data_IF_021230696282
#
_entry.id   IF_021230696282
#
_cell.length_a   1.000
_cell.length_b   1.000
_cell.length_c   1.000
_cell.angle_alpha   90.00
_cell.angle_beta   90.00
_cell.angle_gamma   90.00
#
_symmetry.space_group_name_H-M   'P 1'
#
loop_
_entity.id
_entity.type
_entity.pdbx_description
1 polymer ?
#
# COMPACT_ATOMS: atom_id res chain seq x y z
N UNK A 1 -1.66 11.45 -4.63
CA UNK A 1 -1.89 11.57 -3.13
C UNK A 1 -1.57 12.27 -2.32
N UNK A 2 -2.05 13.04 -1.52
CA UNK A 2 -1.72 14.69 -0.76
C UNK A 2 -0.65 14.68 0.18
N UNK A 3 0.90 15.42 0.10
CA UNK A 3 1.91 14.99 1.13
C UNK A 3 1.05 15.85 2.73
N UNK A 4 0.72 15.05 3.45
CA UNK A 4 0.44 15.22 5.11
C UNK A 4 2.31 15.92 5.48
N UNK A 5 3.14 15.22 5.58
CA UNK A 5 4.61 15.32 6.00
C UNK A 5 5.46 14.90 5.08
N UNK A 6 6.74 15.77 4.76
CA UNK A 6 7.57 15.19 4.35
C UNK A 6 8.95 15.88 5.13
N UNK A 7 9.76 14.76 5.82
CA UNK A 7 10.92 15.16 6.30
C UNK A 7 11.58 14.62 6.62
N UNK A 8 12.78 14.17 7.61
CA UNK A 8 13.89 13.23 7.44
C UNK A 8 13.37 12.49 8.56
N UNK A 9 12.27 12.06 8.93
CA UNK A 9 11.72 11.04 9.63
C UNK A 9 11.00 9.93 8.56
N UNK A 10 10.53 10.77 8.10
CA UNK A 10 9.57 9.53 6.17
C UNK A 10 8.65 10.89 5.60
N UNK A 11 7.37 10.16 4.78
CA UNK A 11 6.51 10.85 4.24
C UNK A 11 5.69 10.18 4.95
N UNK A 12 4.75 11.28 5.05
CA UNK A 12 3.39 10.54 6.00
C UNK A 12 2.44 11.70 4.26
N UNK A 13 1.82 10.49 3.80
CA UNK A 13 0.70 11.16 2.59
C UNK A 13 -0.57 10.37 2.70
N UNK A 14 -1.73 11.15 2.18
CA UNK A 14 -3.25 10.91 2.32
C UNK A 14 -3.52 10.77 0.64
N UNK A 15 -4.55 9.15 0.85
CA UNK A 15 -5.11 8.42 -0.08
C UNK A 15 -6.09 9.18 -0.11
N UNK A 16 -7.14 9.73 -0.74
CA UNK A 16 -8.47 10.43 -0.52
C UNK A 16 -9.29 9.27 -1.03
N UNK A 17 -10.54 9.19 -0.46
CA UNK A 17 -11.90 8.53 -1.41
C UNK A 17 -11.63 8.81 -2.35
N UNK A 18 -12.12 7.99 -3.87
CA UNK A 18 -12.26 8.22 -4.93
C UNK A 18 -11.26 8.78 -6.00
N UNK A 19 -10.04 9.02 -5.45
CA UNK A 19 -8.54 9.06 -5.96
C UNK A 19 -8.35 8.18 -6.98
N UNK A 20 -8.69 9.26 -8.22
CA UNK A 20 -8.14 8.40 -9.44
C UNK A 20 -6.36 7.69 -9.29
N UNK A 21 -6.61 6.24 -10.25
CA UNK A 21 -5.40 5.53 -9.55
C UNK A 21 -5.26 4.69 -10.67
N UNK A 22 -3.74 4.74 -11.18
CA UNK A 22 -3.69 3.30 -11.87
C UNK A 22 -3.45 2.37 -11.11
N UNK A 23 -3.88 0.63 -11.56
CA UNK A 23 -3.71 -0.56 -10.90
C UNK A 23 -3.58 -1.44 -12.09
N UNK A 24 -2.38 -2.75 -11.91
CA UNK A 24 -2.61 -4.11 -12.76
C UNK A 24 -3.50 -4.48 -12.55
N UNK A 25 -4.23 -4.83 -13.74
CA UNK A 25 -5.66 -5.98 -13.72
C UNK A 25 -4.79 -7.47 -14.63
N UNK A 26 -5.93 -8.26 -14.43
CA UNK A 26 -5.39 -9.10 -15.80
C UNK A 26 -6.67 -8.66 -17.32
N UNK A 27 -6.21 -8.86 -18.44
CA UNK A 27 -6.21 -8.49 -19.81
C UNK A 27 -7.98 -8.45 -19.96
N UNK A 28 -8.28 -9.29 -19.58
CA UNK A 28 -9.83 -8.98 -19.21
C UNK A 28 -10.38 -7.98 -17.97
N UNK A 29 -9.87 -7.57 -17.40
CA UNK A 29 -10.08 -6.38 -16.27
C UNK A 29 -10.43 -7.27 -15.01
N UNK A 30 -10.51 -8.24 -14.59
CA UNK A 30 -10.28 -9.09 -13.19
C UNK A 30 -9.42 -8.77 -12.61
N UNK A 31 -9.31 -8.55 -11.34
CA UNK A 31 -8.47 -8.15 -10.54
C UNK A 31 -7.40 -9.79 -10.32
N UNK A 32 -5.71 -9.11 -10.18
CA UNK A 32 -5.00 -10.29 -10.12
C UNK A 32 -5.58 -11.98 -9.29
N UNK A 33 -5.70 -11.10 -8.55
CA UNK A 33 -5.87 -12.51 -7.42
C UNK A 33 -7.02 -13.51 -7.50
N UNK A 34 -7.61 -13.17 -9.03
CA UNK A 34 -8.56 -14.35 -9.81
C UNK A 34 -8.20 -15.29 -10.50
N UNK A 35 -6.60 -15.05 -11.13
CA UNK A 35 -6.30 -16.11 -11.58
C UNK A 35 -5.36 -17.32 -10.57
N UNK A 36 -5.58 -17.20 -9.52
CA UNK A 36 -5.10 -18.34 -8.47
C UNK A 36 -3.49 -17.72 -7.76
N UNK A 37 -3.08 -18.63 -7.47
CA UNK A 37 -1.56 -18.58 -6.63
C UNK A 37 -0.52 -18.38 -7.70
N UNK A 38 -0.69 -19.28 -8.72
CA UNK A 38 0.62 -18.80 -9.57
C UNK A 38 0.43 -17.60 -10.69
N UNK A 39 -0.82 -17.87 -11.29
CA UNK A 39 -1.72 -17.07 -12.39
C UNK A 39 -1.57 -15.35 -12.17
N UNK A 40 -1.90 -14.94 -10.37
CA UNK A 40 -1.49 -13.51 -10.27
C UNK A 40 0.02 -12.78 -10.33
N UNK A 41 1.12 -13.92 -10.71
CA UNK A 41 1.91 -13.57 -10.37
C UNK A 41 2.73 -13.74 -11.97
N UNK A 42 1.95 -14.31 -12.86
CA UNK A 42 3.11 -14.53 -13.98
C UNK A 42 1.97 -14.82 -15.35
N UNK A 43 0.42 -14.17 -14.90
CA UNK A 43 -0.72 -13.68 -15.98
C UNK A 43 -0.55 -12.63 -16.49
N UNK A 44 -0.46 -12.51 -18.02
CA UNK A 44 -0.90 -11.28 -19.04
C UNK A 44 -1.24 -10.37 -18.47
N UNK A 45 -0.88 -8.76 -17.61
CA UNK A 45 -1.65 -7.83 -17.01
C UNK A 45 -2.12 -6.87 -18.07
N UNK A 46 -2.59 -5.97 -17.81
CA UNK A 46 -3.15 -4.99 -18.56
C UNK A 46 -2.80 -3.55 -17.47
N UNK A 47 -3.07 -2.30 -17.60
CA UNK A 47 -3.07 -1.53 -17.08
C UNK A 47 -4.45 -0.80 -16.61
N UNK A 48 -5.06 -0.81 -15.46
CA UNK A 48 -6.67 -0.04 -15.94
C UNK A 48 -6.65 1.36 -15.27
N UNK A 49 -6.94 2.28 -15.79
CA UNK A 49 -7.23 3.72 -14.85
C UNK A 49 -8.68 3.21 -14.06
N UNK A 50 -8.56 3.26 -12.79
CA UNK A 50 -9.59 2.99 -11.59
C UNK A 50 -9.86 4.10 -10.57
N UNK A 51 -10.37 3.75 -9.70
CA UNK A 51 -10.85 4.70 -8.50
C UNK A 51 -10.51 3.92 -7.13
N UNK A 52 -10.10 4.74 -6.27
CA UNK A 52 -9.87 4.07 -4.87
C UNK A 52 -11.27 3.98 -4.40
N UNK A 53 -11.29 2.83 -3.60
CA UNK A 53 -13.07 2.53 -3.55
C UNK A 53 -12.75 2.17 -1.74
N UNK A 54 -13.72 2.36 -0.96
CA UNK A 54 -13.38 2.75 0.73
C UNK A 54 -13.42 4.33 1.38
N UNK A 55 -13.19 4.09 2.30
CA UNK A 55 -12.49 4.86 3.47
C UNK A 55 -11.09 5.39 2.67
N UNK A 56 -10.30 6.97 3.46
CA UNK A 56 -8.81 7.55 2.77
C UNK A 56 -8.27 6.69 3.66
N UNK A 57 -6.94 6.36 3.14
CA UNK A 57 -5.97 6.28 3.61
C UNK A 57 -4.91 6.65 3.79
N UNK A 58 -4.08 6.89 5.00
CA UNK A 58 -3.09 7.58 5.47
C UNK A 58 -2.16 6.82 5.65
N UNK A 59 -0.74 6.95 5.33
CA UNK A 59 0.24 6.07 4.55
C UNK A 59 1.20 7.05 5.19
N UNK A 60 2.29 6.30 6.17
CA UNK A 60 3.73 6.33 7.03
C UNK A 60 4.63 5.31 6.00
N UNK A 61 5.23 6.21 5.37
CA UNK A 61 6.52 5.39 5.00
C UNK A 61 8.01 6.22 5.52
N UNK A 62 8.10 5.45 6.83
CA UNK A 62 10.03 5.91 7.30
C UNK A 62 10.72 5.89 6.82
N UNK A 63 12.16 6.48 6.94
CA UNK A 63 13.00 6.82 6.10
C UNK A 63 13.89 5.52 6.70
N UNK A 64 14.64 4.90 5.84
CA UNK A 64 15.36 3.73 5.89
C UNK A 64 14.89 2.29 6.32
N UNK A 65 13.53 1.84 6.09
CA UNK A 65 12.19 1.61 6.28
C UNK A 65 12.08 0.30 5.27
N UNK A 66 11.77 -1.11 4.96
CA UNK A 66 11.57 -1.65 3.90
C UNK A 66 9.95 -2.27 4.21
N UNK A 67 9.57 -1.26 4.53
CA UNK A 67 7.82 -1.16 5.19
C UNK A 67 7.64 0.31 4.74
N UNK A 68 5.88 0.10 4.77
CA UNK A 68 4.85 1.87 5.04
C UNK A 68 4.31 1.31 6.28
N UNK A 69 3.08 1.81 7.04
CA UNK A 69 2.30 1.52 7.97
C UNK A 69 1.08 2.45 7.16
N UNK A 70 -0.14 1.74 7.21
CA UNK A 70 -1.20 2.48 6.84
C UNK A 70 -2.13 2.14 7.65
N UNK A 71 -3.10 3.24 7.62
CA UNK A 71 -4.12 3.90 8.94
C UNK A 71 -5.17 3.50 8.27
N UNK A 72 -6.30 2.59 8.47
CA UNK A 72 -7.29 2.14 8.46
C UNK A 72 -8.47 3.00 9.36
N UNK A 73 -9.89 3.47 9.01
CA UNK A 73 -10.87 3.52 10.06
C UNK A 73 -11.86 3.34 8.99
N UNK A 74 -12.80 2.98 9.50
CA UNK A 74 -14.79 2.86 9.25
C UNK A 74 -15.29 4.07 8.76
N UNK A 75 -16.55 3.71 7.91
CA UNK A 75 -17.03 5.10 7.32
C UNK A 75 -17.78 5.74 8.39
N UNK A 76 -17.74 5.28 9.28
CA UNK A 76 -18.68 6.25 10.38
C UNK A 76 -17.25 6.81 10.99
N UNK A 77 -15.36 6.78 10.86
CA UNK A 77 -14.73 7.34 11.71
C UNK A 77 -14.11 6.32 12.70
N UNK A 78 -14.91 5.46 12.93
CA UNK A 78 -14.18 4.05 13.50
C UNK A 78 -12.45 3.65 13.33
N UNK A 79 -11.84 3.66 14.37
CA UNK A 79 -10.26 3.24 13.87
C UNK A 79 -10.58 1.95 13.75
N UNK A 80 -9.64 1.17 12.88
CA UNK A 80 -9.74 0.00 12.52
C UNK A 80 -8.72 -1.27 13.09
N UNK A 81 -7.66 -0.05 12.68
CA UNK A 81 -6.35 -0.88 12.73
C UNK A 81 -4.78 0.08 11.88
N UNK A 82 -3.84 -0.75 11.94
CA UNK A 82 -3.01 -0.45 11.17
C UNK A 82 -2.75 -1.43 10.32
N UNK A 83 -1.81 -1.51 9.22
CA UNK A 83 -1.88 -2.65 8.32
C UNK A 83 0.02 -1.76 7.77
N UNK A 84 1.01 -2.92 8.15
CA UNK A 84 2.64 -2.59 7.61
C UNK A 84 2.46 -3.15 6.47
N UNK A 85 2.44 -2.68 5.32
CA UNK A 85 3.10 -2.98 3.72
C UNK A 85 4.21 -3.47 4.03
N UNK A 86 5.10 -4.84 3.75
CA UNK A 86 6.37 -4.77 3.37
C UNK A 86 6.79 -4.45 1.78
N UNK A 87 8.09 -3.84 2.12
CA UNK A 87 8.49 -3.25 0.51
C UNK A 87 9.60 -2.63 0.43
N UNK A 88 10.13 -2.71 -0.72
CA UNK A 88 11.42 -1.80 -0.55
C UNK A 88 11.38 -0.76 0.27
N UNK A 89 12.39 -0.22 0.07
CA UNK A 89 12.76 1.21 0.80
C UNK A 89 12.65 2.10 0.10
N UNK A 90 11.49 3.14 0.10
CA UNK A 90 10.61 4.31 -0.58
C UNK A 90 11.96 5.13 -1.01
N UNK A 91 12.34 4.89 -2.70
CA UNK A 91 13.16 6.14 -3.11
C UNK A 91 12.39 7.19 -3.54
N UNK A 92 12.85 8.65 -2.71
CA UNK A 92 12.17 9.60 -2.66
C UNK A 92 12.95 10.63 -4.47
N UNK A 93 12.06 10.83 -5.12
CA UNK A 93 12.16 12.12 -6.05
C UNK A 93 11.63 13.33 -6.19
N UNK A 94 12.00 14.18 -5.11
CA UNK A 94 11.61 15.54 -5.10
C UNK A 94 11.36 16.44 -6.05
N UNK A 95 12.16 16.18 -7.52
CA UNK A 95 12.74 17.03 -8.69
C UNK A 95 11.28 16.82 -9.37
N UNK A 96 10.79 15.23 -9.63
CA UNK A 96 9.92 14.83 -9.97
C UNK A 96 8.55 14.85 -9.26
N UNK A 97 8.42 15.17 -7.98
CA UNK A 97 7.60 14.75 -7.10
C UNK A 97 7.32 13.79 -6.59
N UNK A 98 8.26 12.23 -7.42
CA UNK A 98 7.22 11.18 -7.06
C UNK A 98 8.54 10.15 -5.69
N UNK A 99 7.28 9.15 -5.75
CA UNK A 99 8.19 8.05 -4.56
C UNK A 99 7.63 7.04 -5.19
N UNK A 100 8.65 5.91 -5.07
CA UNK A 100 9.25 4.46 -5.79
C UNK A 100 8.93 3.43 -4.72
N UNK A 101 8.18 2.36 -4.77
CA UNK A 101 8.77 1.03 -3.97
C UNK A 101 8.25 0.07 -4.68
N UNK A 102 9.03 -1.41 -4.38
CA UNK A 102 8.09 -1.96 -4.94
C UNK A 102 7.29 -3.17 -3.69
N UNK A 103 6.33 -3.98 -3.74
CA UNK A 103 5.66 -4.81 -3.22
C UNK A 103 6.33 -5.53 -2.81
N UNK A 104 6.43 -6.34 -1.48
CA UNK A 104 6.67 -7.54 -0.99
C UNK A 104 5.95 -8.76 -0.64
N UNK A 105 5.13 -8.02 -1.21
CA UNK A 105 3.45 -9.89 -1.00
C UNK A 105 2.91 -9.83 0.33
N UNK A 106 4.04 -9.96 1.03
CA UNK A 106 4.08 -10.62 2.83
C UNK A 106 3.20 -8.67 3.10
N UNK A 107 2.88 -9.11 4.17
CA UNK A 107 2.03 -7.85 5.02
C UNK A 107 1.70 -8.02 6.68
N UNK A 108 1.50 -7.35 7.29
CA UNK A 108 1.12 -7.42 8.69
C UNK A 108 -0.26 -6.68 9.20
N UNK A 109 -1.53 -6.77 9.80
CA UNK A 109 -2.69 -6.76 10.46
C UNK A 109 -2.54 -6.11 11.59
N UNK A 110 -2.67 -5.14 12.36
CA UNK A 110 -2.25 -4.63 13.58
C UNK A 110 -3.60 -4.32 14.17
N UNK A 111 -4.24 -5.12 15.18
CA UNK A 111 -5.71 -4.47 15.56
C UNK A 111 -5.50 -3.16 16.92
N UNK A 112 -6.63 -2.88 17.00
CA UNK A 112 -6.37 -1.53 18.28
C UNK A 112 -6.07 -1.88 19.15
N UNK A 113 -5.82 -3.31 19.86
CA UNK A 113 -5.62 -3.84 21.14
C UNK A 113 -3.71 -4.36 20.46
N UNK A 114 -3.53 -4.13 19.97
CA UNK A 114 -1.68 -4.30 19.09
C UNK A 114 -1.83 -5.94 18.58
N UNK A 115 -2.62 -6.81 19.09
CA UNK A 115 -2.67 -8.16 18.19
C UNK A 115 -2.12 -7.49 16.94
N UNK A 116 -1.33 -8.68 16.61
CA UNK A 116 -1.14 -8.93 15.15
C UNK A 116 -1.03 -9.99 14.39
N UNK A 117 -2.02 -10.13 13.05
CA UNK A 117 -2.16 -10.86 12.21
C UNK A 117 -1.06 -11.07 10.85
N UNK A 118 -0.67 -12.13 10.41
CA UNK A 118 0.53 -12.16 9.20
C UNK A 118 -0.57 -12.03 8.13
N UNK A 119 -0.70 -11.59 7.29
CA UNK A 119 -1.10 -11.71 5.82
C UNK A 119 -0.44 -11.90 4.69
N UNK A 120 -1.21 -12.60 4.07
CA UNK A 120 -0.86 -13.20 2.55
C UNK A 120 0.53 -14.00 2.57
N UNK A 121 1.09 -14.42 3.53
CA UNK A 121 2.24 -15.87 3.76
C UNK A 121 1.94 -16.61 2.44
N UNK A 122 0.58 -17.44 2.17
CA UNK A 122 0.61 -17.63 1.15
C UNK A 122 0.88 -17.78 -0.66
N UNK A 123 0.77 -16.22 -0.56
CA UNK A 123 1.04 -15.35 -1.81
C UNK A 123 2.50 -15.24 -1.45
N UNK A 124 2.99 -15.05 -0.86
CA UNK A 124 4.17 -15.28 -0.78
C UNK A 124 4.99 -16.21 -1.13
N UNK A 125 4.73 -17.61 -0.75
CA UNK A 125 4.97 -18.68 -1.28
C UNK A 125 5.13 -18.93 -2.95
N UNK A 126 3.82 -18.38 -3.56
CA UNK A 126 3.08 -18.76 -4.06
C UNK A 126 3.92 -17.43 -5.26
N UNK A 127 4.52 -16.55 -5.03
CA UNK A 127 5.06 -15.71 -5.24
C UNK A 127 7.04 -16.40 -5.89
N UNK A 128 7.52 -17.08 -4.84
CA UNK A 128 8.26 -17.94 -4.96
C UNK A 128 8.43 -18.84 -5.91
N UNK A 129 7.65 -19.55 -5.89
CA UNK A 129 6.82 -20.54 -7.35
C UNK A 129 6.94 -19.95 -8.54
N UNK A 130 6.65 -18.84 -8.07
CA UNK A 130 6.57 -18.26 -9.77
C UNK A 130 7.65 -17.68 -10.61
N UNK A 131 8.56 -17.93 -9.79
CA UNK A 131 9.78 -16.71 -9.64
C UNK A 131 10.00 -15.79 -9.64
N UNK A 132 9.29 -15.01 -9.03
CA UNK A 132 9.06 -13.30 -8.40
C UNK A 132 9.97 -13.20 -7.44
N UNK A 133 10.36 -14.02 -6.65
CA UNK A 133 11.15 -13.77 -5.65
C UNK A 133 11.66 -15.43 -5.59
N UNK A 134 13.54 -15.33 -5.16
CA UNK A 134 14.08 -16.19 -4.99
C UNK A 134 13.47 -16.50 -3.40
N UNK A 135 14.19 -17.71 -2.96
CA UNK A 135 13.90 -18.10 -1.46
C UNK A 135 14.90 -17.56 -0.25
N UNK A 136 15.88 -16.97 -0.62
CA UNK A 136 16.71 -16.03 0.04
C UNK A 136 16.30 -14.47 0.15
N UNK A 137 15.10 -14.06 -0.94
CA UNK A 137 14.59 -13.02 -0.84
C UNK A 137 13.08 -12.98 -0.23
N UNK A 138 12.71 -13.84 0.27
CA UNK A 138 11.31 -14.40 0.73
C UNK A 138 11.95 -14.39 2.22
N UNK A 139 12.77 -15.16 2.57
CA UNK A 139 13.47 -15.36 4.18
C UNK A 139 13.69 -13.94 4.58
N UNK A 140 14.02 -13.36 3.52
CA UNK A 140 14.15 -11.34 3.98
C UNK A 140 13.33 -10.43 4.48
N UNK A 141 12.25 -10.88 3.21
CA UNK A 141 10.89 -10.67 3.35
C UNK A 141 10.35 -11.02 4.91
N UNK A 142 10.58 -11.92 5.78
CA UNK A 142 9.87 -12.58 6.23
C UNK A 142 11.04 -11.92 7.35
N UNK A 143 12.29 -11.33 7.64
CA UNK A 143 13.03 -11.21 8.33
C UNK A 143 12.73 -9.90 8.57
N UNK A 144 12.85 -8.99 7.26
CA UNK A 144 11.96 -7.15 7.54
C UNK A 144 10.70 -7.41 8.31
N UNK A 145 9.34 -8.05 8.16
CA UNK A 145 8.50 -8.37 8.90
C UNK A 145 8.60 -8.96 10.36
N UNK A 146 9.49 -9.30 10.73
CA UNK A 146 9.87 -9.67 12.48
C UNK A 146 10.68 -8.51 12.73
N UNK A 147 11.16 -7.41 11.93
CA UNK A 147 11.76 -6.15 12.13
C UNK A 147 10.62 -5.47 12.71
N UNK A 148 9.67 -4.85 11.84
CA UNK A 148 8.19 -4.25 12.01
C UNK A 148 7.86 -4.85 13.23
N UNK A 149 7.47 -6.13 13.58
CA UNK A 149 6.86 -6.58 14.69
C UNK A 149 7.49 -6.06 15.94
N UNK A 150 9.25 -6.05 16.02
CA UNK A 150 9.65 -5.62 17.33
C UNK A 150 9.61 -4.28 17.06
N UNK A 151 9.09 -3.26 16.40
CA UNK A 151 8.79 -2.01 16.07
C UNK A 151 7.75 -1.75 16.66
N UNK A 152 6.26 -2.69 16.86
CA UNK A 152 5.12 -2.81 16.85
C UNK A 152 5.23 -3.03 18.61
N UNK A 153 6.24 -3.98 18.78
CA UNK A 153 5.96 -4.21 20.47
C UNK A 153 6.86 -3.25 20.83
N UNK A 154 7.28 -2.98 20.92
CA UNK A 154 8.57 -1.44 21.52
C UNK A 154 7.39 -0.58 21.27
N UNK A 155 6.30 -0.60 20.33
CA UNK A 155 5.61 0.83 20.22
C UNK A 155 6.88 2.00 19.89
N UNK A 156 7.33 1.96 18.82
CA UNK A 156 7.96 2.49 18.39
C UNK A 156 7.53 3.48 17.18
N UNK A 157 7.99 4.77 16.85
CA UNK A 157 7.32 5.65 15.75
C UNK A 157 7.34 4.56 14.30
N UNK A 158 5.99 5.00 13.61
CA UNK A 158 5.41 5.93 13.54
C UNK A 158 3.81 5.11 14.28
N UNK A 159 3.93 4.10 14.89
CA UNK A 159 3.11 3.40 16.03
C UNK A 159 2.74 4.20 17.19
N UNK A 160 3.71 5.03 17.87
CA UNK A 160 3.52 5.94 19.11
C UNK A 160 3.33 7.05 18.27
N UNK A 161 2.50 7.45 17.55
CA UNK A 161 2.56 8.79 16.99
C UNK A 161 1.27 9.42 16.55
N UNK A 162 0.83 8.93 17.55
CA UNK A 162 -0.86 9.16 17.25
C UNK A 162 -1.55 9.26 15.62
N UNK A 163 -0.88 9.09 14.78
CA UNK A 163 -1.44 9.52 13.65
C UNK A 163 -3.03 8.36 13.41
N UNK A 164 -3.49 7.39 14.41
CA UNK A 164 -4.75 7.02 14.37
C UNK A 164 -5.96 8.14 14.82
N UNK A 165 -5.15 9.73 15.02
CA UNK A 165 -5.92 10.33 15.48
C UNK A 165 -6.50 11.96 14.57
N UNK A 166 -5.61 11.53 13.30
CA UNK A 166 -5.52 12.44 12.70
C UNK A 166 -6.92 12.30 11.47
N UNK A 167 -7.01 13.40 10.94
CA UNK A 167 -8.26 13.75 9.67
C UNK A 167 -7.67 14.51 8.27
N UNK A 168 -7.65 14.16 7.54
CA UNK A 168 -7.71 15.00 6.77
C UNK A 168 -8.29 16.31 6.69
N UNK A 169 -7.84 17.66 6.29
CA UNK A 169 -8.76 18.88 6.34
C UNK A 169 -9.64 19.19 5.28
N UNK A 170 -10.98 19.57 5.48
CA UNK A 170 -11.83 19.67 4.38
C UNK A 170 -11.66 20.36 3.52
N UNK A 171 -11.20 20.87 3.15
CA UNK A 171 -10.45 21.71 2.27
C UNK A 171 -9.58 21.18 1.14
N UNK A 172 -9.18 20.03 1.48
CA UNK A 172 -8.30 19.17 -0.01
C UNK A 172 -9.10 18.29 -0.53
N UNK A 173 -8.75 18.72 -1.97
CA UNK A 173 -9.32 18.26 -3.12
C UNK A 173 -9.06 16.69 -3.21
N UNK A 174 -9.61 16.07 -3.90
CA UNK A 174 -8.99 14.94 -4.27
C UNK A 174 -7.63 14.93 -5.51
N UNK A 175 -6.74 14.63 -5.84
CA UNK A 175 -5.60 14.52 -6.35
C UNK A 175 -6.46 14.12 -8.28
N UNK A 176 -5.86 15.03 -9.37
CA UNK A 176 -5.96 14.66 -10.38
C UNK A 176 -5.33 13.01 -10.71
N UNK A 177 -6.22 12.24 -11.97
CA UNK A 177 -5.89 11.17 -12.56
C UNK A 177 -4.23 11.54 -13.11
N UNK A 178 -3.62 9.89 -12.63
CA UNK A 178 -1.99 10.04 -13.28
C UNK A 178 -1.82 9.94 -14.83
N UNK A 179 -1.09 11.01 -15.20
CA UNK A 179 -1.21 10.91 -16.64
C UNK A 179 0.41 10.33 -17.30
N UNK A 180 1.02 9.63 -15.75
CA UNK A 180 2.52 9.19 -16.44
C UNK A 180 2.29 7.98 -16.92
N UNK A 181 1.07 7.13 -17.68
CA UNK A 181 0.98 6.07 -18.41
C UNK A 181 -0.45 5.91 -18.86
N UNK A 182 -0.66 5.90 -20.29
CA UNK A 182 -1.72 5.35 -21.09
C UNK A 182 -2.30 4.44 -20.34
N UNK A 183 -3.35 4.24 -19.99
CA UNK A 183 -4.37 3.20 -19.19
C UNK A 183 -4.73 2.29 -20.69
N UNK A 184 -4.86 0.91 -20.54
CA UNK A 184 -4.99 -0.17 -21.13
C UNK A 184 -6.96 -0.39 -21.31
N UNK A 185 -7.02 -0.30 -20.26
CA UNK A 185 -8.76 -0.13 -19.85
C UNK A 185 -8.97 0.85 -18.64
N UNK A 186 -9.67 1.06 -19.09
CA UNK A 186 -10.96 2.50 -17.91
C UNK A 186 -11.88 1.61 -17.03
N UNK A 187 -12.08 2.19 -15.84
CA UNK A 187 -13.68 1.81 -14.70
C UNK A 187 -14.46 2.48 -15.81
N UNK A 188 -15.90 2.22 -16.00
CA UNK A 188 -17.05 2.25 -16.11
C UNK A 188 -17.48 3.89 -15.27
N UNK A 189 -17.25 3.34 -14.43
CA UNK A 189 -17.52 4.84 -13.43
C UNK A 189 -16.55 6.53 -14.30
N UNK A 190 -15.66 6.24 -14.50
CA UNK A 190 -15.23 7.22 -15.54
C UNK A 190 -15.50 7.50 -16.61
N UNK A 191 -16.00 6.76 -17.45
CA UNK A 191 -16.53 6.43 -19.13
C UNK A 191 -17.37 7.87 -18.81
N UNK A 192 -18.12 8.60 -17.78
CA UNK A 192 -19.03 9.53 -18.04
C UNK A 192 -18.37 10.79 -17.35
N UNK A 193 -17.68 11.48 -18.33
CA UNK A 193 -17.02 12.73 -18.31
C UNK A 193 -16.86 13.69 -19.31
#
# INVERSE_FOLDING_TARGET
MTVVRDDADGLVAWLAPGTPLLKPVLVDGRELRSAGALGMFTAQRAMKLDVWRGTGILKVSPSGKPWSVWYFWGADGTFHGWYVNLEREHVRDSASRRTSTVDHVLDLWINPDRSIEWKDEDELEGAVDAGRFTTAEAEQIVADAHAAIRDIEAWTSPFSDDWQTWSAPPAWRVPVAPTSHQPDLIAEELHSG
#
